data_IF_011818808405
#
_entry.id   IF_011818808405
#
_cell.length_a   1.000
_cell.length_b   1.000
_cell.length_c   1.000
_cell.angle_alpha   90.00
_cell.angle_beta   90.00
_cell.angle_gamma   90.00
#
_symmetry.space_group_name_H-M   'P 1'
#
loop_
_entity.id
_entity.type
_entity.pdbx_description
1 polymer ?
#
# COMPACT_ATOMS: atom_id res chain seq x y z
N UNK A 1 -29.08 22.77 16.31
CA UNK A 1 -29.86 22.15 15.13
C UNK A 1 -29.26 20.42 15.79
N UNK A 2 -30.10 19.68 15.51
CA UNK A 2 -30.08 18.37 15.87
C UNK A 2 -28.85 17.66 14.75
N UNK A 3 -28.16 17.09 15.35
CA UNK A 3 -27.43 16.18 14.28
C UNK A 3 -27.40 15.33 13.97
N UNK A 4 -28.23 14.96 13.05
CA UNK A 4 -28.68 13.54 12.19
C UNK A 4 -27.64 12.80 12.32
N UNK A 5 -27.67 11.67 12.94
CA UNK A 5 -26.58 10.51 13.20
C UNK A 5 -26.18 10.35 11.52
N UNK A 6 -25.37 9.79 10.85
CA UNK A 6 -24.47 9.99 9.38
C UNK A 6 -25.30 8.16 9.17
N UNK A 7 -25.47 8.15 7.95
CA UNK A 7 -26.43 7.27 7.24
C UNK A 7 -25.25 6.05 7.69
N UNK A 8 -24.27 5.94 7.64
CA UNK A 8 -23.25 4.73 7.28
C UNK A 8 -22.60 5.23 9.00
N UNK A 9 -22.65 3.66 9.39
CA UNK A 9 -21.36 3.59 10.52
C UNK A 9 -20.49 2.48 10.69
N UNK A 10 -19.79 2.28 11.25
CA UNK A 10 -18.51 1.28 11.44
C UNK A 10 -17.50 0.85 12.65
N UNK A 11 -17.34 0.13 13.02
CA UNK A 11 -16.58 -0.03 14.12
C UNK A 11 -15.28 -0.27 13.99
N UNK A 12 -14.59 0.87 14.28
CA UNK A 12 -13.09 0.88 14.27
C UNK A 12 -12.58 0.26 16.02
N UNK A 13 -11.62 -0.60 15.76
CA UNK A 13 -10.95 -1.13 17.14
C UNK A 13 -10.07 -0.70 18.01
N UNK A 14 -10.15 -0.34 19.34
CA UNK A 14 -9.60 0.83 20.27
C UNK A 14 -8.09 0.04 20.21
N UNK A 15 -6.84 0.76 20.55
CA UNK A 15 -5.73 0.43 20.98
C UNK A 15 -5.88 -0.05 22.97
N UNK A 16 -5.36 -0.49 22.60
CA UNK A 16 -5.73 -1.64 24.37
C UNK A 16 -4.77 -0.62 24.98
N UNK A 17 -5.22 0.22 26.36
CA UNK A 17 -4.91 0.88 27.35
C UNK A 17 -4.76 -0.56 28.43
N UNK A 18 -3.75 -1.19 28.75
CA UNK A 18 -3.27 -2.20 29.64
C UNK A 18 -3.09 -3.53 28.98
N UNK A 19 -2.07 -4.58 29.26
CA UNK A 19 -1.46 -5.08 28.82
C UNK A 19 -2.08 -6.90 29.21
N UNK A 20 -3.92 -6.51 28.40
CA UNK A 20 -4.65 -7.79 28.59
C UNK A 20 -4.64 -8.38 27.04
N UNK A 21 -3.95 -9.51 27.10
CA UNK A 21 -3.95 -10.56 26.04
C UNK A 21 -5.71 -10.69 25.47
N UNK A 22 -6.34 -9.44 25.01
CA UNK A 22 -7.55 -9.79 23.96
C UNK A 22 -7.47 -10.10 22.52
N UNK A 23 -7.59 -11.44 21.83
CA UNK A 23 -7.72 -12.17 21.74
C UNK A 23 -8.54 -11.38 20.06
N UNK A 24 -9.37 -11.20 21.00
CA UNK A 24 -11.23 -10.62 19.79
C UNK A 24 -10.22 -8.95 19.52
N UNK A 25 -10.31 -8.32 18.26
CA UNK A 25 -10.47 -6.73 17.95
C UNK A 25 -11.60 -6.10 18.27
N UNK A 26 -12.78 -6.91 17.50
CA UNK A 26 -14.44 -6.51 18.34
C UNK A 26 -14.74 -5.96 19.15
N UNK A 27 -14.07 -6.69 20.12
CA UNK A 27 -14.99 -6.86 21.81
C UNK A 27 -14.43 -5.60 22.34
N UNK A 28 -13.49 -4.85 21.64
CA UNK A 28 -13.56 -3.16 22.34
C UNK A 28 -13.02 -2.26 21.50
N UNK A 29 -14.36 -2.03 20.54
CA UNK A 29 -14.49 -1.21 19.25
C UNK A 29 -15.18 0.37 19.10
N UNK A 30 -14.84 1.41 18.61
CA UNK A 30 -16.53 2.76 18.83
C UNK A 30 -16.14 2.32 17.25
N UNK A 31 -17.80 2.54 17.82
CA UNK A 31 -18.81 3.44 16.43
C UNK A 31 -18.51 4.70 16.08
N UNK A 32 -17.85 4.60 14.66
CA UNK A 32 -17.69 6.01 14.02
C UNK A 32 -18.24 5.71 12.71
N UNK A 33 -18.44 7.19 12.45
CA UNK A 33 -19.12 7.43 11.20
C UNK A 33 -18.49 7.43 9.98
N UNK A 34 -19.27 6.61 8.68
CA UNK A 34 -18.46 6.49 7.37
C UNK A 34 -19.03 7.66 6.39
N UNK A 35 -18.15 8.66 6.13
CA UNK A 35 -18.25 9.60 4.93
C UNK A 35 -17.70 9.46 3.71
N UNK A 36 -19.32 9.54 2.93
CA UNK A 36 -19.08 9.21 1.28
C UNK A 36 -18.36 10.93 1.03
N UNK A 37 -17.52 11.01 0.25
CA UNK A 37 -16.90 12.21 0.12
C UNK A 37 -17.34 12.42 -1.51
N UNK A 38 -17.77 13.21 -2.09
CA UNK A 38 -18.33 13.35 -3.76
C UNK A 38 -17.86 14.77 -3.52
N UNK A 39 -17.48 15.81 -2.38
CA UNK A 39 -16.60 17.17 -2.86
C UNK A 39 -15.66 17.53 -1.75
N UNK A 40 -14.73 18.23 -1.84
CA UNK A 40 -13.40 18.95 -1.30
C UNK A 40 -13.50 18.90 -0.08
N UNK A 41 -15.08 19.84 0.16
CA UNK A 41 -15.44 20.26 1.30
C UNK A 41 -15.61 19.38 2.61
N UNK A 42 -15.49 18.05 2.00
CA UNK A 42 -16.03 17.02 2.82
C UNK A 42 -15.36 16.34 3.58
N UNK A 43 -13.88 16.61 3.23
CA UNK A 43 -12.65 16.08 3.81
C UNK A 43 -12.09 16.67 4.90
N UNK A 44 -11.61 16.42 5.96
CA UNK A 44 -10.95 17.08 6.81
C UNK A 44 -9.82 17.93 6.51
N UNK A 45 -9.81 18.62 7.22
CA UNK A 45 -8.86 20.22 6.85
C UNK A 45 -7.36 19.50 7.11
N UNK A 46 -7.49 19.04 8.07
CA UNK A 46 -5.36 18.61 8.58
C UNK A 46 -4.78 17.27 7.73
N UNK A 47 -6.03 16.72 7.09
CA UNK A 47 -5.37 16.22 5.71
C UNK A 47 -5.09 17.03 4.68
N UNK A 48 -6.23 17.60 3.95
CA UNK A 48 -5.99 18.63 2.83
C UNK A 48 -4.52 19.26 2.97
N UNK A 49 -4.63 20.40 4.46
CA UNK A 49 -3.84 20.54 4.88
C UNK A 49 -2.35 20.01 6.00
N UNK A 50 -1.98 19.42 5.48
CA UNK A 50 -0.54 18.30 6.35
C UNK A 50 0.27 19.62 7.13
N UNK A 51 0.59 19.58 8.40
CA UNK A 51 1.46 20.12 8.92
C UNK A 51 2.05 19.46 10.01
N UNK A 52 3.50 19.89 10.41
CA UNK A 52 4.26 19.14 11.38
C UNK A 52 3.90 19.72 12.28
N UNK A 53 3.32 20.44 13.01
CA UNK A 53 2.25 20.69 14.60
C UNK A 53 1.45 19.22 14.91
N UNK A 54 0.54 18.90 13.78
CA UNK A 54 -0.30 18.03 13.85
C UNK A 54 -0.10 16.65 13.14
N UNK A 55 1.07 15.73 13.27
CA UNK A 55 1.61 14.82 12.42
C UNK A 55 0.32 13.82 12.29
N UNK A 56 -0.11 13.15 11.21
CA UNK A 56 -1.50 12.26 11.21
C UNK A 56 -1.02 10.69 11.14
N UNK A 57 -1.69 9.50 11.54
CA UNK A 57 -1.86 8.37 10.65
C UNK A 57 -2.95 7.69 10.39
N UNK A 58 -3.24 7.59 9.01
CA UNK A 58 -4.49 7.19 8.25
C UNK A 58 -4.08 5.33 8.03
N UNK A 59 -5.26 4.52 7.88
CA UNK A 59 -5.59 3.57 7.43
C UNK A 59 -5.70 4.37 6.11
N UNK A 60 -5.21 3.94 5.03
CA UNK A 60 -5.25 3.84 3.47
C UNK A 60 -5.58 3.01 2.26
N UNK A 61 -6.56 2.95 1.08
CA UNK A 61 -6.78 1.72 0.30
C UNK A 61 -6.99 2.65 -0.92
N UNK A 62 -7.12 1.75 -2.00
CA UNK A 62 -7.28 2.08 -3.16
C UNK A 62 -8.42 0.71 -3.92
N UNK A 63 -9.57 1.17 -4.31
CA UNK A 63 -10.04 0.69 -4.90
C UNK A 63 -10.69 0.94 -6.39
N UNK A 64 -10.43 0.22 -7.26
CA UNK A 64 -11.20 0.41 -9.06
C UNK A 64 -11.37 -0.71 -10.02
N UNK A 65 -11.41 -0.50 -11.65
CA UNK A 65 -11.14 -1.51 -12.23
C UNK A 65 -9.64 -1.70 -12.96
N UNK A 66 -9.57 -2.38 -12.69
CA UNK A 66 -8.15 -3.09 -13.49
C UNK A 66 -6.93 -2.58 -12.54
N UNK A 67 -6.87 -1.89 -11.22
CA UNK A 67 -6.15 -0.41 -9.99
C UNK A 67 -5.38 -0.78 -10.90
N UNK A 68 -4.29 0.05 -11.76
CA UNK A 68 -3.32 0.20 -12.16
C UNK A 68 -2.64 1.56 -12.68
N UNK A 69 -1.61 1.71 -13.55
CA UNK A 69 -1.36 2.84 -14.71
C UNK A 69 -2.57 2.36 -15.26
N UNK A 70 -2.71 1.80 -16.26
CA UNK A 70 -3.91 1.77 -17.09
C UNK A 70 -5.44 1.12 -16.93
N UNK A 71 -5.75 1.07 -15.13
CA UNK A 71 -7.23 0.81 -15.04
C UNK A 71 -7.53 2.50 -14.55
N UNK A 72 -8.84 1.82 -13.77
CA UNK A 72 -9.16 3.56 -12.83
C UNK A 72 -9.68 3.04 -11.97
N UNK A 73 -8.90 4.37 -10.66
CA UNK A 73 -9.14 4.38 -9.59
C UNK A 73 -10.78 4.70 -9.19
N UNK A 74 -11.55 3.89 -8.82
CA UNK A 74 -13.00 4.45 -8.30
C UNK A 74 -13.45 5.04 -6.89
N UNK A 75 -12.69 4.64 -6.18
CA UNK A 75 -12.53 5.10 -4.70
C UNK A 75 -10.86 5.35 -4.02
N UNK A 76 -10.86 5.95 -2.88
CA UNK A 76 -10.27 6.03 -2.22
C UNK A 76 -10.59 5.81 -0.92
N UNK A 77 -10.29 5.22 0.36
CA UNK A 77 -10.68 4.44 1.59
C UNK A 77 -9.43 5.04 2.69
N UNK A 78 -10.47 5.75 3.57
CA UNK A 78 -8.98 7.09 4.70
C UNK A 78 -10.19 6.91 5.85
N UNK A 79 -9.09 5.98 6.50
CA UNK A 79 -9.60 5.78 7.92
C UNK A 79 -8.54 6.38 8.93
N UNK A 80 -9.07 7.08 9.72
CA UNK A 80 -8.95 8.13 11.05
C UNK A 80 -9.25 7.19 12.01
N UNK A 81 -8.97 7.74 13.19
CA UNK A 81 -9.47 7.13 14.61
C UNK A 81 -10.99 7.30 14.89
N UNK A 82 -11.73 8.63 14.41
CA UNK A 82 -13.12 8.82 14.83
C UNK A 82 -13.76 8.74 13.54
N UNK A 83 -12.75 8.29 12.22
CA UNK A 83 -14.57 8.54 11.18
C UNK A 83 -13.43 7.43 9.76
N UNK A 84 -14.21 6.97 9.40
CA UNK A 84 -13.74 6.56 7.72
C UNK A 84 -13.89 7.14 6.45
N UNK A 85 -13.21 7.76 6.08
CA UNK A 85 -13.60 8.74 4.49
C UNK A 85 -13.64 7.68 2.94
N UNK A 86 -14.76 7.72 2.25
CA UNK A 86 -14.33 7.24 1.02
C UNK A 86 -14.70 8.15 0.21
N UNK A 87 -13.72 8.16 -0.63
CA UNK A 87 -13.01 9.44 -1.36
C UNK A 87 -13.78 9.14 -2.80
N UNK A 88 -14.95 9.76 -3.25
CA UNK A 88 -15.66 8.58 -4.26
C UNK A 88 -15.18 9.34 -5.68
N UNK A 89 -14.03 9.02 -6.22
CA UNK A 89 -13.60 9.51 -7.52
C UNK A 89 -14.07 9.59 -9.32
N UNK A 90 -15.99 8.43 -8.75
CA UNK A 90 -16.47 8.46 -9.49
C UNK A 90 -17.34 9.42 -9.44
N UNK A 91 -17.63 9.83 -9.00
CA UNK A 91 -18.52 11.26 -8.61
C UNK A 91 -17.73 12.69 -8.29
N UNK A 92 -17.09 12.56 -8.11
CA UNK A 92 -16.53 13.46 -7.00
C UNK A 92 -14.50 14.19 -8.79
N UNK A 93 -14.36 12.88 -9.18
CA UNK A 93 -13.75 13.38 -10.42
C UNK A 93 -12.23 13.36 -10.02
N UNK A 94 -11.50 14.15 -10.78
CA UNK A 94 -9.65 13.92 -10.64
C UNK A 94 -9.84 14.90 -9.61
N UNK A 95 -10.11 15.84 -9.70
CA UNK A 95 -9.90 17.27 -8.89
C UNK A 95 -10.13 16.97 -7.27
N UNK A 96 -10.94 16.04 -6.98
CA UNK A 96 -11.39 15.27 -5.56
C UNK A 96 -10.40 14.64 -5.09
N UNK A 97 -9.71 13.74 -6.27
CA UNK A 97 -8.39 12.46 -5.74
C UNK A 97 -7.43 13.64 -5.60
N UNK A 98 -6.92 14.53 -6.40
CA UNK A 98 -6.27 15.35 -6.62
C UNK A 98 -5.75 16.14 -5.39
N UNK A 99 -7.06 17.04 -5.32
CA UNK A 99 -6.79 17.68 -3.60
C UNK A 99 -6.35 16.74 -2.31
N UNK A 100 -5.96 15.56 -2.29
CA UNK A 100 -5.56 14.38 -1.35
C UNK A 100 -4.00 14.59 -1.49
N UNK A 101 -3.45 14.72 -2.59
CA UNK A 101 -1.81 14.67 -3.00
C UNK A 101 -1.02 15.35 -2.04
N UNK A 102 -1.48 16.90 -1.30
CA UNK A 102 -0.41 17.37 -0.23
C UNK A 102 -0.42 16.58 1.12
N UNK A 103 -1.40 15.30 1.82
CA UNK A 103 -1.48 14.76 2.14
C UNK A 103 -0.57 13.36 2.18
N UNK A 104 -0.97 12.94 0.85
CA UNK A 104 -0.28 11.60 0.06
C UNK A 104 1.00 11.89 -0.02
N UNK A 105 1.43 12.79 -0.12
CA UNK A 105 2.83 12.90 -0.52
C UNK A 105 3.57 13.63 0.79
N UNK A 106 3.10 13.70 1.65
CA UNK A 106 3.41 14.34 2.97
C UNK A 106 4.30 13.22 3.67
N UNK A 107 5.34 14.34 4.79
CA UNK A 107 6.17 13.05 5.58
C UNK A 107 5.53 13.18 7.11
N UNK A 108 4.21 14.18 6.77
CA UNK A 108 3.73 14.30 8.23
C UNK A 108 2.25 13.86 8.39
N UNK A 109 2.38 13.45 6.82
CA UNK A 109 0.90 11.86 7.56
C UNK A 109 1.52 10.59 7.05
N UNK A 110 1.33 9.59 8.29
CA UNK A 110 1.57 8.33 7.56
C UNK A 110 0.46 7.16 7.29
N UNK A 111 0.85 6.44 6.24
CA UNK A 111 -0.16 5.71 5.46
C UNK A 111 -0.03 4.57 5.81
N UNK A 112 -0.68 3.89 6.50
CA UNK A 112 -0.66 2.45 6.94
C UNK A 112 -1.70 1.76 5.54
N UNK A 113 -1.06 1.26 5.14
CA UNK A 113 -1.81 0.26 3.98
C UNK A 113 -1.43 -1.52 4.04
N UNK A 114 -1.94 -1.88 3.17
CA UNK A 114 -1.81 -3.34 3.21
C UNK A 114 -1.52 -3.72 1.40
N UNK A 115 0.12 -4.02 1.38
CA UNK A 115 0.23 -3.91 -0.30
C UNK A 115 0.07 -3.14 -1.06
N UNK A 116 0.72 -1.63 -0.35
CA UNK A 116 0.52 -0.22 -1.41
C UNK A 116 0.80 -0.40 -2.85
N UNK A 117 1.52 -1.57 -3.39
CA UNK A 117 2.35 -1.57 -4.70
C UNK A 117 1.19 -1.17 -5.95
N UNK A 118 -0.01 -1.58 -5.70
CA UNK A 118 -0.85 -1.07 -6.87
C UNK A 118 -1.56 0.49 -6.73
N UNK A 119 -1.87 0.74 -5.64
CA UNK A 119 -2.34 2.31 -5.28
C UNK A 119 -1.46 2.70 -5.49
N UNK A 120 0.25 2.75 -4.85
CA UNK A 120 0.78 3.81 -5.67
C UNK A 120 0.97 4.17 -7.44
N UNK A 121 0.88 2.84 -8.01
CA UNK A 121 0.78 3.00 -9.73
C UNK A 121 0.09 3.46 -9.60
N UNK A 122 -1.33 3.26 -9.17
CA UNK A 122 -2.18 3.92 -9.85
C UNK A 122 -2.42 5.25 -9.86
N UNK A 123 -2.30 6.18 -8.40
CA UNK A 123 -1.84 7.14 -7.95
C UNK A 123 -1.19 7.97 -8.79
N UNK A 124 0.14 7.22 -8.99
CA UNK A 124 1.45 7.97 -9.37
C UNK A 124 0.66 8.36 -11.15
N UNK A 125 0.29 7.08 -11.80
CA UNK A 125 0.37 7.16 -13.23
C UNK A 125 -1.02 8.46 -13.96
N UNK A 126 -2.38 8.24 -13.01
CA UNK A 126 -3.61 8.72 -13.07
C UNK A 126 -3.40 9.62 -12.80
N UNK A 127 -2.95 10.12 -11.56
CA UNK A 127 -3.01 11.11 -10.61
C UNK A 127 -2.28 12.36 -10.26
N UNK A 128 -0.98 11.48 -10.89
CA UNK A 128 0.72 12.46 -10.87
C UNK A 128 1.05 12.21 -8.95
N UNK A 129 0.37 11.71 -8.25
CA UNK A 129 0.99 11.41 -6.59
C UNK A 129 2.06 10.38 -6.23
N UNK A 130 2.77 10.95 -5.59
CA UNK A 130 4.34 9.98 -5.21
C UNK A 130 3.31 9.93 -3.88
N UNK A 131 2.92 8.65 -3.52
CA UNK A 131 2.80 8.33 -1.81
C UNK A 131 4.50 8.24 -1.31
N UNK A 132 4.62 8.64 -0.53
CA UNK A 132 5.36 9.13 0.59
C UNK A 132 5.08 8.47 1.92
N UNK A 133 6.01 8.45 2.86
CA UNK A 133 5.94 8.11 4.33
C UNK A 133 4.59 7.29 4.73
N UNK A 134 5.12 5.86 3.91
CA UNK A 134 4.32 4.34 3.93
C UNK A 134 4.19 3.88 5.18
N UNK A 135 3.68 3.25 5.83
CA UNK A 135 3.62 1.83 6.47
C UNK A 135 3.07 0.81 5.78
N UNK A 136 3.58 0.19 4.99
CA UNK A 136 3.14 -1.19 4.48
C UNK A 136 2.90 -2.48 5.60
N UNK A 137 2.03 -3.06 6.10
CA UNK A 137 1.70 -3.83 7.04
C UNK A 137 1.90 -5.33 6.40
N UNK A 138 1.88 -5.87 4.78
CA UNK A 138 2.43 -6.94 4.35
C UNK A 138 3.64 -7.39 4.58
N UNK A 139 4.73 -5.84 5.29
CA UNK A 139 6.03 -6.38 5.11
C UNK A 139 6.40 -7.51 6.49
N UNK A 140 5.59 -6.93 7.32
CA UNK A 140 5.58 -7.85 8.56
C UNK A 140 4.51 -8.99 8.70
N UNK A 141 3.32 -8.41 8.13
CA UNK A 141 2.35 -9.68 8.52
C UNK A 141 2.55 -10.59 7.08
N UNK A 142 3.12 -11.55 7.20
CA UNK A 142 3.52 -12.35 6.22
C UNK A 142 1.70 -13.48 6.25
N UNK A 143 1.16 -13.04 7.48
CA UNK A 143 -0.02 -14.31 7.57
C UNK A 143 -1.24 -13.59 8.47
N UNK A 144 -2.22 -12.50 7.98
CA UNK A 144 -3.46 -12.32 8.53
C UNK A 144 -4.70 -12.91 7.66
N UNK A 145 -4.50 -13.72 6.82
CA UNK A 145 -6.30 -14.20 5.79
C UNK A 145 -7.01 -13.92 7.38
N UNK A 146 -7.64 -13.07 7.28
CA UNK A 146 -9.07 -12.52 7.52
C UNK A 146 -10.20 -13.60 6.82
N UNK A 147 -10.60 -14.07 7.93
CA UNK A 147 -11.34 -15.53 7.14
C UNK A 147 -12.88 -14.83 6.30
N UNK A 148 -13.58 -14.11 6.95
CA UNK A 148 -14.04 -13.49 6.00
C UNK A 148 -14.50 -12.37 5.21
N UNK A 149 -13.08 -12.27 4.83
CA UNK A 149 -12.75 -11.69 2.96
C UNK A 149 -13.32 -12.73 1.97
N UNK A 150 -13.16 -13.91 2.19
CA UNK A 150 -13.19 -15.21 0.59
C UNK A 150 -14.59 -14.49 0.17
N UNK A 151 -15.77 -14.72 0.68
CA UNK A 151 -16.79 -14.51 0.45
C UNK A 151 -17.56 -13.20 -0.26
N UNK A 152 -17.26 -11.92 -0.01
CA UNK A 152 -17.06 -10.74 -0.54
C UNK A 152 -16.26 -10.49 -1.90
N UNK A 153 -14.83 -11.14 -1.64
CA UNK A 153 -13.92 -10.60 -2.84
C UNK A 153 -14.69 -12.02 -4.06
N UNK A 154 -14.96 -12.73 -3.75
CA UNK A 154 -15.55 -13.82 -4.58
C UNK A 154 -16.48 -12.83 -5.64
N UNK A 155 -17.36 -11.82 -4.32
CA UNK A 155 -18.62 -11.57 -5.45
C UNK A 155 -17.57 -10.33 -5.84
N UNK A 156 -17.00 -10.09 -5.78
CA UNK A 156 -16.34 -8.77 -6.29
C UNK A 156 -15.62 -8.66 -7.48
N UNK A 157 -14.87 -10.30 -7.47
CA UNK A 157 -14.25 -10.78 -8.60
C UNK A 157 -15.05 -11.23 -9.67
N UNK A 158 -16.57 -11.42 -9.53
CA UNK A 158 -17.25 -11.62 -10.69
C UNK A 158 -18.06 -10.46 -11.05
N UNK A 159 -17.85 -9.43 -10.98
CA UNK A 159 -18.19 -8.02 -11.60
C UNK A 159 -17.04 -7.45 -11.67
N UNK A 160 -16.07 -7.07 -12.66
CA UNK A 160 -15.23 -6.54 -13.04
C UNK A 160 -15.61 -4.74 -12.42
N UNK A 161 -16.48 -4.90 -13.11
CA UNK A 161 -16.85 -2.69 -13.10
C UNK A 161 -17.54 -2.78 -11.77
N UNK A 162 -17.58 -3.60 -10.41
CA UNK A 162 -18.58 -3.65 -9.27
C UNK A 162 -18.33 -1.93 -8.73
N UNK A 163 -17.23 -1.47 -8.52
CA UNK A 163 -16.74 -0.05 -8.33
C UNK A 163 -17.17 0.65 -8.78
N UNK A 164 -17.64 0.85 -10.22
CA UNK A 164 -17.94 1.79 -11.14
C UNK A 164 -19.32 2.46 -10.62
N UNK A 165 -20.41 1.47 -10.25
CA UNK A 165 -21.88 1.73 -9.99
C UNK A 165 -21.82 2.66 -8.76
N UNK A 166 -22.88 4.14 -9.47
CA UNK A 166 -23.46 4.54 -8.68
C UNK A 166 -24.34 4.94 -8.23
N UNK A 167 -25.20 5.31 -6.66
CA UNK A 167 -25.15 5.66 -5.97
C UNK A 167 -24.02 4.29 -5.32
N UNK A 168 -23.22 4.56 -4.34
CA UNK A 168 -22.38 3.37 -3.58
C UNK A 168 -23.38 2.24 -2.94
N UNK A 169 -23.43 0.99 -2.94
CA UNK A 169 -24.67 -0.08 -2.80
C UNK A 169 -24.34 0.05 -1.10
N UNK A 170 -25.20 -0.04 0.20
CA UNK A 170 -24.75 -0.40 1.19
C UNK A 170 -23.79 -1.84 1.38
N UNK A 171 -23.50 -2.66 0.11
CA UNK A 171 -22.46 -3.61 0.65
C UNK A 171 -20.61 -3.00 -0.21
N UNK A 172 -20.85 -1.88 -1.00
CA UNK A 172 -19.63 -1.12 -1.54
C UNK A 172 -19.04 -0.35 -0.28
N UNK A 173 -20.06 0.10 0.25
CA UNK A 173 -19.61 0.81 1.35
C UNK A 173 -18.88 0.10 2.72
N UNK A 174 -19.88 -0.72 2.87
CA UNK A 174 -18.81 -1.41 4.26
C UNK A 174 -17.48 -2.33 3.70
N UNK A 175 -17.82 -3.05 2.65
CA UNK A 175 -16.59 -3.64 2.00
C UNK A 175 -15.49 -2.80 1.74
N UNK A 176 -15.66 -1.29 1.32
CA UNK A 176 -14.45 -0.50 1.45
C UNK A 176 -13.92 -0.15 2.64
N UNK A 177 -14.83 0.29 3.72
CA UNK A 177 -14.91 0.57 5.03
C UNK A 177 -14.09 -0.58 5.90
N UNK A 178 -13.84 -1.37 5.38
CA UNK A 178 -13.39 -3.10 5.51
C UNK A 178 -11.76 -3.07 5.61
N UNK A 179 -11.82 -2.62 4.36
CA UNK A 179 -10.34 -2.74 4.09
C UNK A 179 -9.14 -1.96 4.80
N UNK A 180 -9.74 -1.03 5.68
CA UNK A 180 -9.00 0.24 6.40
C UNK A 180 -9.38 0.19 8.01
N UNK A 181 -10.74 -0.22 8.10
CA UNK A 181 -10.63 0.00 9.36
C UNK A 181 -9.99 -0.36 10.67
N UNK A 182 -9.53 -1.76 9.91
CA UNK A 182 -8.19 -2.65 11.07
C UNK A 182 -6.98 -1.92 11.07
N UNK A 183 -6.66 -0.95 10.13
CA UNK A 183 -5.12 -0.54 9.50
C UNK A 183 -4.42 -0.08 10.51
N UNK A 184 -5.10 1.06 11.28
CA UNK A 184 -4.77 1.83 12.65
C UNK A 184 -4.64 0.69 13.63
N UNK A 185 -5.50 -0.52 14.46
CA UNK A 185 -5.16 -0.87 15.35
C UNK A 185 -3.85 -2.11 15.15
N UNK A 186 -3.80 -2.23 13.91
CA UNK A 186 -2.65 -3.18 13.39
C UNK A 186 -1.32 -2.11 13.44
N UNK A 187 -1.42 -1.31 13.09
CA UNK A 187 -0.33 -0.53 13.36
C UNK A 187 0.17 0.01 14.57
N UNK A 188 -0.75 0.34 15.77
CA UNK A 188 -0.38 0.16 17.04
C UNK A 188 0.27 -1.03 17.53
N UNK A 189 -0.55 -1.88 17.42
CA UNK A 189 0.05 -3.01 17.62
C UNK A 189 1.15 -3.75 17.12
N UNK A 190 1.62 -3.00 15.81
CA UNK A 190 3.23 -3.64 14.96
C UNK A 190 3.77 -2.47 15.96
N UNK A 191 3.53 -1.14 16.19
CA UNK A 191 4.65 0.05 16.94
C UNK A 191 5.10 -0.95 18.17
N UNK A 192 3.93 -1.35 19.15
CA UNK A 192 4.69 -1.68 20.44
C UNK A 192 5.84 -2.63 20.28
N UNK A 193 5.82 -3.51 19.41
CA UNK A 193 6.48 -4.62 19.26
C UNK A 193 8.03 -4.18 18.19
N UNK A 194 7.84 -3.18 17.48
CA UNK A 194 9.46 -2.76 16.50
C UNK A 194 10.41 -2.33 17.63
N UNK A 195 11.51 -2.55 16.78
CA UNK A 195 12.48 -1.83 17.50
C UNK A 195 13.21 -0.69 16.41
N UNK A 196 13.99 0.08 16.67
CA UNK A 196 14.88 0.79 15.44
C UNK A 196 14.92 0.66 14.40
N UNK A 197 15.52 -1.07 14.20
CA UNK A 197 16.03 -1.45 12.79
C UNK A 197 14.52 -1.84 12.18
N UNK A 198 13.57 -2.10 12.97
CA UNK A 198 12.63 -3.36 12.29
C UNK A 198 11.68 -1.67 11.80
N UNK A 199 11.95 -0.92 12.29
CA UNK A 199 10.89 0.71 11.81
C UNK A 199 11.45 0.91 10.73
N UNK A 200 12.79 1.10 10.65
CA UNK A 200 13.43 1.77 9.75
C UNK A 200 13.89 1.13 8.07
N UNK A 201 13.55 -0.50 8.51
CA UNK A 201 13.23 -1.52 7.67
C UNK A 201 11.93 -1.18 7.14
N UNK A 202 10.91 -0.85 8.00
CA UNK A 202 9.42 -1.05 7.17
C UNK A 202 9.43 0.38 6.49
N UNK A 203 10.25 1.64 6.96
CA UNK A 203 9.57 3.05 5.87
C UNK A 203 10.90 2.59 4.59
N UNK A 204 11.83 1.82 4.96
CA UNK A 204 12.83 1.59 3.44
C UNK A 204 11.78 0.82 2.57
N UNK A 205 11.29 0.00 3.44
CA UNK A 205 10.34 -1.46 2.54
C UNK A 205 9.20 -0.44 1.79
N UNK A 206 8.19 0.24 2.98
CA UNK A 206 7.29 1.01 2.18
C UNK A 206 7.31 1.94 0.82
N UNK A 207 8.84 2.44 1.27
CA UNK A 207 9.44 3.89 0.23
C UNK A 207 9.69 2.76 -1.04
N UNK A 208 9.94 1.41 -1.30
CA UNK A 208 10.38 0.76 -2.23
C UNK A 208 9.34 0.25 -3.05
N UNK A 209 8.31 -0.34 -2.27
CA UNK A 209 7.20 -0.80 -2.45
C UNK A 209 6.18 0.15 -3.46
N UNK A 210 5.83 1.60 -2.92
CA UNK A 210 5.87 2.98 -3.45
C UNK A 210 6.62 2.86 -5.28
N UNK A 211 7.23 3.00 -5.22
CA UNK A 211 8.37 2.93 -6.10
C UNK A 211 8.15 1.84 -7.17
N UNK A 212 8.06 0.73 -7.11
CA UNK A 212 8.38 -0.72 -7.78
C UNK A 212 7.31 -0.29 -8.77
N UNK A 213 6.18 -0.24 -8.98
CA UNK A 213 5.68 -0.59 -10.30
C UNK A 213 5.69 1.23 -10.98
N UNK A 214 6.18 2.18 -10.06
CA UNK A 214 6.10 3.67 -10.80
C UNK A 214 7.19 3.81 -11.37
N UNK A 215 7.94 3.08 -12.59
CA UNK A 215 9.33 3.34 -13.23
C UNK A 215 8.71 4.76 -14.26
N UNK A 216 9.99 5.74 -13.67
CA UNK A 216 10.09 6.46 -15.08
C UNK A 216 11.75 6.78 -15.51
N UNK A 217 11.87 6.80 -16.43
CA UNK A 217 13.25 7.33 -17.15
C UNK A 217 13.94 8.22 -16.73
N UNK A 218 13.23 8.68 -15.24
CA UNK A 218 14.59 9.55 -14.74
C UNK A 218 15.42 9.21 -13.54
N UNK A 219 15.18 8.14 -13.24
CA UNK A 219 16.04 7.22 -11.97
C UNK A 219 15.00 6.95 -10.81
N UNK A 220 13.90 7.80 -10.34
CA UNK A 220 13.16 8.07 -9.14
C UNK A 220 14.17 9.35 -8.76
N UNK A 221 14.38 10.40 -9.89
CA UNK A 221 14.92 11.34 -9.27
C UNK A 221 13.96 12.35 -7.79
N UNK A 222 12.60 12.69 -8.81
CA UNK A 222 11.35 13.41 -8.27
C UNK A 222 10.93 12.56 -7.36
N UNK A 223 11.20 11.29 -6.64
CA UNK A 223 10.50 10.60 -5.74
C UNK A 223 11.49 11.20 -4.01
N UNK A 224 10.67 11.43 -3.33
CA UNK A 224 10.98 11.42 -2.29
C UNK A 224 12.61 10.22 -1.31
N UNK A 225 13.72 11.19 -0.99
CA UNK A 225 14.66 10.08 -0.64
C UNK A 225 14.40 8.90 0.22
N UNK A 226 15.07 7.83 0.17
CA UNK A 226 15.21 6.55 0.94
C UNK A 226 14.87 7.22 2.64
N UNK A 227 15.06 6.58 3.41
CA UNK A 227 14.98 6.99 4.70
C UNK A 227 16.48 6.29 4.78
N UNK A 228 17.16 7.83 5.52
CA UNK A 228 18.88 7.02 5.79
C UNK A 228 18.90 6.09 6.83
N UNK A 229 19.57 5.32 7.33
CA UNK A 229 19.66 4.70 8.45
C UNK A 229 20.19 5.31 9.86
N UNK A 230 19.43 5.13 10.72
CA UNK A 230 19.74 6.18 11.85
C UNK A 230 20.94 6.12 12.46
N UNK A 231 21.40 6.74 12.90
CA UNK A 231 22.94 7.05 13.34
C UNK A 231 23.71 6.49 14.41
N UNK A 232 22.46 6.16 15.41
CA UNK A 232 22.78 5.02 16.60
C UNK A 232 22.90 3.63 16.29
N UNK A 233 22.36 3.20 15.18
CA UNK A 233 22.34 1.92 14.43
C UNK A 233 23.59 1.60 14.06
N UNK A 234 24.27 2.64 13.40
CA UNK A 234 25.45 2.89 12.66
C UNK A 234 26.89 2.66 13.88
N UNK A 235 26.10 3.66 14.58
CA UNK A 235 27.36 3.00 16.30
C UNK A 235 27.63 1.93 16.98
N UNK A 236 26.56 1.08 16.63
CA UNK A 236 26.62 0.29 17.24
C UNK A 236 27.17 -1.31 16.59
N UNK A 237 27.76 -0.61 15.05
CA UNK A 237 28.60 -2.17 14.34
C UNK A 237 27.24 -3.22 13.68
N UNK A 238 26.40 -2.56 14.22
CA UNK A 238 25.17 -3.49 13.44
C UNK A 238 24.01 -2.72 11.86
N UNK A 239 25.26 -1.76 11.53
CA UNK A 239 24.59 -1.08 10.69
C UNK A 239 23.80 -2.44 9.58
N UNK A 240 22.40 -1.77 9.04
CA UNK A 240 21.75 -2.71 8.51
C UNK A 240 22.35 -3.00 7.04
N UNK A 241 21.97 -3.99 6.32
CA UNK A 241 22.49 -3.80 4.92
C UNK A 241 21.57 -2.65 4.17
N UNK A 242 21.76 -1.80 3.04
CA UNK A 242 20.93 -1.03 2.66
C UNK A 242 19.83 -1.99 1.63
N UNK A 243 18.46 -1.48 1.42
CA UNK A 243 18.27 -2.10 0.44
C UNK A 243 17.94 -1.31 -0.77
N UNK A 244 17.66 -1.58 -1.92
CA UNK A 244 17.56 -1.26 -2.72
C UNK A 244 16.63 -1.85 -3.78
N UNK A 245 15.87 -0.97 -5.41
CA UNK A 245 15.15 -1.77 -6.02
C UNK A 245 15.72 -1.49 -7.30
N UNK A 246 16.06 -2.66 -7.86
CA UNK A 246 16.67 -2.50 -9.33
C UNK A 246 15.33 -3.30 -10.18
N UNK A 247 15.38 -2.47 -11.41
CA UNK A 247 14.27 -2.71 -12.33
C UNK A 247 15.31 -3.51 -13.78
N UNK A 248 15.40 -5.01 -14.02
CA UNK A 248 15.80 -5.39 -14.54
C UNK A 248 14.74 -5.54 -16.04
N UNK A 249 15.47 -5.20 -17.61
CA UNK A 249 14.91 -5.67 -18.73
C UNK A 249 14.91 -6.63 -19.33
N UNK A 250 13.72 -7.15 -19.61
CA UNK A 250 13.57 -8.45 -20.10
C UNK A 250 13.36 -8.29 -21.97
N UNK A 251 14.39 -8.90 -22.96
CA UNK A 251 14.00 -8.92 -23.76
C UNK A 251 12.73 -9.20 -24.53
N UNK A 252 12.23 -8.96 -25.79
CA UNK A 252 10.93 -9.58 -25.72
C UNK A 252 10.65 -11.01 -26.33
N UNK A 253 9.72 -11.09 -25.79
CA UNK A 253 9.67 -13.05 -25.96
C UNK A 253 10.34 -13.72 -24.90
N UNK A 254 11.19 -13.35 -24.05
CA UNK A 254 12.16 -13.66 -22.91
C UNK A 254 11.59 -14.00 -21.81
N UNK A 255 10.19 -13.34 -21.34
CA UNK A 255 9.78 -13.66 -20.45
C UNK A 255 9.63 -15.22 -19.38
N UNK A 256 9.15 -15.84 -20.92
CA UNK A 256 8.23 -17.04 -20.03
C UNK A 256 10.15 -17.77 -19.87
N UNK A 257 10.80 -17.57 -20.02
CA UNK A 257 12.43 -18.33 -20.00
C UNK A 257 12.48 -18.06 -18.28
N UNK A 258 12.18 -16.46 -18.15
CA UNK A 258 12.61 -16.13 -16.82
C UNK A 258 11.56 -16.99 -16.07
N UNK A 259 10.19 -16.95 -16.25
CA UNK A 259 9.35 -17.49 -15.60
C UNK A 259 9.38 -18.86 -15.16
N UNK A 260 9.79 -19.87 -16.76
CA UNK A 260 9.61 -21.20 -16.66
C UNK A 260 8.54 -21.84 -16.57
N UNK A 261 8.21 -23.05 -16.69
CA UNK A 261 7.06 -24.00 -16.81
C UNK A 261 6.41 -23.75 -15.42
N UNK A 262 5.64 -23.35 -15.60
CA UNK A 262 4.87 -23.56 -14.63
C UNK A 262 4.96 -22.35 -13.10
N UNK A 263 5.82 -21.69 -13.32
CA UNK A 263 6.76 -20.47 -12.68
C UNK A 263 8.17 -20.83 -11.36
N UNK A 264 8.23 -22.74 -12.25
CA UNK A 264 9.75 -23.09 -11.82
C UNK A 264 11.03 -22.54 -11.68
N UNK A 265 11.00 -21.96 -12.35
CA UNK A 265 12.65 -21.36 -12.79
C UNK A 265 12.43 -20.22 -11.72
N UNK A 266 11.71 -18.96 -11.39
CA UNK A 266 11.46 -17.83 -11.06
C UNK A 266 11.31 -18.31 -9.70
N UNK A 267 10.73 -19.12 -9.25
CA UNK A 267 10.10 -19.80 -7.69
C UNK A 267 11.74 -20.06 -7.27
N UNK A 268 11.92 -21.05 -7.66
CA UNK A 268 13.91 -21.63 -7.76
C UNK A 268 15.18 -20.33 -7.57
N UNK A 269 14.37 -19.43 -8.27
CA UNK A 269 15.55 -18.19 -8.20
C UNK A 269 15.19 -17.20 -7.20
N UNK A 270 13.90 -17.26 -6.68
CA UNK A 270 13.48 -16.19 -5.58
C UNK A 270 14.05 -16.67 -4.23
N UNK A 271 13.87 -18.27 -4.06
CA UNK A 271 14.79 -19.35 -2.71
C UNK A 271 15.95 -18.95 -2.90
N UNK A 272 16.86 -19.27 -4.03
CA UNK A 272 18.27 -18.83 -4.19
C UNK A 272 18.93 -17.39 -3.96
N UNK A 273 18.14 -16.67 -4.27
CA UNK A 273 18.68 -15.00 -3.71
C UNK A 273 18.40 -14.38 -2.54
N UNK A 274 17.09 -14.98 -2.17
CA UNK A 274 16.50 -14.44 -0.97
C UNK A 274 16.33 -12.46 -0.91
N UNK A 275 16.21 -12.49 -2.46
CA UNK A 275 16.03 -11.33 -2.36
C UNK A 275 13.98 -11.19 -3.15
N UNK A 276 13.45 -10.31 -2.88
CA UNK A 276 11.60 -10.13 -3.37
C UNK A 276 11.91 -9.78 -5.12
N UNK A 277 11.50 -11.04 -5.93
CA UNK A 277 11.22 -10.42 -7.17
C UNK A 277 10.21 -10.32 -7.70
N UNK A 278 9.60 -9.63 -8.20
CA UNK A 278 7.73 -9.06 -8.79
C UNK A 278 8.23 -9.03 -10.10
N UNK A 279 7.60 -9.75 -11.19
CA UNK A 279 7.59 -10.25 -12.51
C UNK A 279 6.55 -9.19 -13.09
N UNK A 280 6.74 -8.33 -13.67
CA UNK A 280 5.92 -7.34 -14.71
C UNK A 280 4.47 -8.22 -15.34
N UNK A 281 3.88 -7.84 -16.29
CA UNK A 281 2.75 -7.99 -17.18
C UNK A 281 1.34 -7.60 -16.67
N UNK A 282 0.64 -9.04 -16.25
CA UNK A 282 -0.75 -8.40 -15.85
C UNK A 282 -0.25 -7.74 -14.00
N UNK A 283 0.35 -7.50 -13.79
CA UNK A 283 0.72 -6.29 -12.63
C UNK A 283 1.89 -5.63 -12.80
N UNK A 284 2.05 -5.49 -14.01
CA UNK A 284 3.52 -4.18 -14.37
C UNK A 284 3.86 -4.26 -15.66
N UNK A 285 4.76 -3.35 -15.79
CA UNK A 285 5.28 -3.48 -17.41
C UNK A 285 5.78 -4.87 -17.80
N UNK A 286 5.77 -5.16 -19.07
CA UNK A 286 4.90 -6.88 -19.81
C UNK A 286 6.50 -6.91 -19.70
N UNK A 287 7.90 -6.74 -19.98
CA UNK A 287 9.10 -6.31 -20.39
C UNK A 287 10.14 -6.15 -19.16
N UNK A 288 9.83 -6.13 -17.63
CA UNK A 288 10.31 -5.85 -16.48
C UNK A 288 10.06 -6.66 -15.81
N UNK A 289 11.57 -6.94 -14.85
CA UNK A 289 11.28 -7.63 -13.56
C UNK A 289 11.88 -6.29 -12.55
N UNK A 290 11.30 -7.09 -11.70
CA UNK A 290 11.72 -5.64 -10.32
C UNK A 290 12.60 -6.66 -8.76
N UNK A 291 13.77 -5.87 -8.50
CA UNK A 291 14.03 -6.74 -7.28
C UNK A 291 14.47 -5.77 -6.45
N UNK A 292 13.98 -5.89 -5.07
CA UNK A 292 13.81 -5.93 -4.54
C UNK A 292 14.61 -6.49 -3.08
N UNK A 293 15.36 -5.63 -2.12
CA UNK A 293 16.37 -6.56 -1.31
C UNK A 293 17.43 -5.69 -1.16
N UNK A 294 18.69 -6.40 -0.32
CA UNK A 294 20.23 -6.17 -0.63
C UNK A 294 20.42 -5.88 -1.52
N UNK A 295 21.83 -5.04 -1.38
CA UNK A 295 22.39 -4.68 -3.14
C UNK A 295 23.29 -6.31 -3.03
N UNK A 296 23.45 -7.15 -2.46
CA UNK A 296 24.11 -8.16 -2.44
C UNK A 296 23.24 -9.16 -3.25
N UNK A 297 21.78 -9.37 -2.77
CA UNK A 297 20.77 -10.29 -2.92
C UNK A 297 20.41 -9.82 -4.61
N UNK A 298 20.24 -8.47 -4.45
CA UNK A 298 19.64 -8.14 -5.98
C UNK A 298 21.11 -8.00 -6.57
N UNK A 299 22.41 -8.08 -6.89
CA UNK A 299 23.23 -8.29 -8.08
C UNK A 299 22.92 -9.75 -8.20
N UNK A 300 22.97 -10.95 -6.93
CA UNK A 300 22.54 -12.19 -6.98
C UNK A 300 21.34 -12.87 -7.74
N UNK A 301 20.78 -12.22 -7.47
CA UNK A 301 18.80 -12.40 -8.56
C UNK A 301 19.48 -11.67 -10.01
N UNK A 302 19.54 -10.52 -10.15
CA UNK A 302 20.32 -10.21 -11.49
C UNK A 302 20.65 -11.44 -12.51
N UNK A 303 22.10 -11.94 -11.97
CA UNK A 303 22.82 -12.41 -12.97
C UNK A 303 22.62 -13.86 -12.63
N UNK A 304 21.48 -14.06 -11.64
CA UNK A 304 20.66 -15.50 -12.30
C UNK A 304 19.37 -15.07 -13.58
N UNK A 305 18.94 -13.90 -13.30
CA UNK A 305 17.56 -14.31 -14.30
C UNK A 305 18.53 -13.68 -15.88
N UNK A 306 19.77 -12.47 -15.69
CA UNK A 306 20.49 -12.64 -17.09
C UNK A 306 20.67 -14.04 -17.46
N UNK A 307 21.32 -14.90 -16.87
CA UNK A 307 21.53 -16.77 -16.92
C UNK A 307 20.37 -17.06 -17.62
N UNK A 308 19.10 -16.76 -17.24
CA UNK A 308 18.13 -17.70 -17.95
C UNK A 308 17.41 -17.06 -19.18
N UNK A 309 18.13 -15.93 -19.46
CA UNK A 309 17.43 -15.20 -20.63
C UNK A 309 18.89 -15.54 -21.62
N UNK A 310 20.08 -15.68 -21.19
CA UNK A 310 21.28 -16.78 -22.35
C UNK A 310 21.27 -18.08 -22.54
N UNK A 311 20.73 -18.79 -21.61
CA UNK A 311 20.68 -20.42 -21.90
C UNK A 311 20.03 -20.60 -23.38
N UNK A 312 20.33 -20.63 -24.27
CA UNK A 312 20.41 -21.55 -25.90
C UNK A 312 19.25 -22.17 -25.68
#
# INVERSE_FOLDING_TARGET
MANTPPSHQTCIPLPSDSGENQTDPEANATLVPIHIVTHVSQLPKEFVEPSAEKPLVVGFDCEGVDLCRHGNLCVMQIAFPDAVYLVDAVQGGEELVKVCKPALESKYVTKVIHDCKRDSEALYFQFGIKLNNVIDTQVIINCVSYVEKEEVRLLLRKDPKFWTYRPMSELMVRAAADDVRFLLYIYHKMMEKLNHQSLWYLAVRGALYCRCFCISDNGYADWPPLPSVPDNLVKEGNAPEEEILSVLDVPHGMMGRVIGRRGASILSIKESCNAEILIGGAKGPPDKVLIIGSVRQVRKAEAMLRGRMLEI
#
